data_IF_730606754314
#
_entry.id   IF_730606754314
#
_cell.length_a   1.000
_cell.length_b   1.000
_cell.length_c   1.000
_cell.angle_alpha   90.00
_cell.angle_beta   90.00
_cell.angle_gamma   90.00
#
_symmetry.space_group_name_H-M   'P 1'
#
loop_
_entity.id
_entity.type
_entity.pdbx_description
1 polymer ?
#
# COMPACT_ATOMS: atom_id res chain seq x y z
N UNK A 1 14.36 -21.96 9.71
CA UNK A 1 13.74 -20.37 9.96
C UNK A 1 14.89 -19.60 10.26
N UNK A 2 15.08 -18.94 9.24
CA UNK A 2 16.09 -17.74 9.53
C UNK A 2 15.36 -16.71 10.36
N UNK A 3 15.30 -16.61 12.01
CA UNK A 3 14.60 -14.81 12.27
C UNK A 3 15.75 -13.85 11.64
N UNK A 4 14.69 -13.77 10.72
CA UNK A 4 14.79 -11.87 10.31
C UNK A 4 14.80 -11.06 11.21
N UNK A 5 16.04 -10.84 11.83
CA UNK A 5 16.02 -9.52 13.10
C UNK A 5 15.60 -8.21 12.31
N UNK A 6 14.24 -8.24 11.80
CA UNK A 6 13.65 -7.09 11.34
C UNK A 6 13.76 -6.34 12.25
N UNK A 7 14.25 -5.04 12.17
CA UNK A 7 14.20 -3.60 12.84
C UNK A 7 12.94 -3.15 12.35
N UNK A 8 12.57 -2.50 13.66
CA UNK A 8 11.03 -2.16 13.70
C UNK A 8 10.81 -0.66 12.77
N UNK A 9 9.78 -0.26 12.39
CA UNK A 9 9.62 0.54 11.06
C UNK A 9 10.15 2.01 11.79
N UNK A 10 9.86 1.83 13.28
CA UNK A 10 9.85 3.06 14.08
C UNK A 10 11.29 3.39 13.79
N UNK A 11 12.32 1.75 14.53
CA UNK A 11 13.87 2.12 14.10
C UNK A 11 14.68 2.42 12.95
N UNK A 12 14.05 1.81 12.09
CA UNK A 12 14.25 2.25 10.51
C UNK A 12 14.31 3.26 9.90
N UNK A 13 13.08 4.25 10.40
CA UNK A 13 13.15 5.85 10.02
C UNK A 13 13.26 6.88 10.96
N UNK A 14 14.05 6.16 12.20
CA UNK A 14 14.86 6.82 12.95
C UNK A 14 16.06 7.10 12.76
N UNK A 15 16.32 5.60 12.53
CA UNK A 15 18.05 5.46 11.65
C UNK A 15 18.32 6.75 10.33
N UNK A 16 17.21 6.35 9.26
CA UNK A 16 17.29 7.29 8.16
C UNK A 16 17.37 8.45 8.37
N UNK A 17 17.05 9.07 9.30
CA UNK A 17 17.15 10.82 9.72
C UNK A 17 18.29 10.81 10.17
N UNK A 18 18.78 10.48 11.25
CA UNK A 18 19.40 10.90 12.47
C UNK A 18 20.98 10.58 12.26
N UNK A 19 21.19 9.62 10.99
CA UNK A 19 22.28 9.41 10.81
C UNK A 19 22.84 10.68 9.69
N UNK A 20 21.95 10.45 8.73
CA UNK A 20 22.26 11.91 7.79
C UNK A 20 22.03 13.46 8.35
N UNK A 21 21.43 13.61 9.41
CA UNK A 21 21.84 14.35 10.54
C UNK A 21 22.64 14.64 11.63
N UNK A 22 23.17 13.60 11.41
CA UNK A 22 24.77 13.62 12.40
C UNK A 22 25.69 13.50 11.42
N UNK A 23 25.91 13.41 10.14
CA UNK A 23 26.90 13.72 9.10
C UNK A 23 26.77 15.45 8.88
N UNK A 24 25.65 15.88 8.65
CA UNK A 24 25.80 16.77 8.45
C UNK A 24 26.09 17.57 9.55
N UNK A 25 25.43 17.93 11.08
CA UNK A 25 26.12 18.45 12.17
C UNK A 25 27.82 18.57 12.05
N UNK A 26 28.20 17.30 11.57
CA UNK A 26 29.97 16.88 12.04
C UNK A 26 30.47 17.79 10.85
N UNK A 27 29.94 17.85 9.52
CA UNK A 27 30.49 18.53 9.06
C UNK A 27 30.28 20.09 9.03
N UNK A 28 29.22 20.44 9.78
CA UNK A 28 28.90 21.77 9.36
C UNK A 28 29.73 21.96 11.02
N UNK A 29 30.16 21.64 11.68
CA UNK A 29 31.18 21.70 12.80
C UNK A 29 32.55 22.10 12.55
N UNK A 30 33.06 21.46 11.78
CA UNK A 30 34.43 21.02 11.37
C UNK A 30 34.34 22.75 10.34
N UNK A 31 33.34 23.33 9.42
CA UNK A 31 33.34 23.94 8.87
C UNK A 31 33.45 25.18 9.69
N UNK A 32 33.17 25.37 10.57
CA UNK A 32 32.09 26.54 11.67
C UNK A 32 33.55 26.67 11.84
N UNK A 33 34.67 25.80 12.84
CA UNK A 33 35.96 25.42 13.08
C UNK A 33 36.75 26.60 12.45
N UNK A 34 36.98 25.85 11.11
CA UNK A 34 37.81 26.76 10.05
C UNK A 34 37.08 28.15 10.21
N UNK A 35 36.02 28.27 9.84
CA UNK A 35 35.60 30.00 9.74
C UNK A 35 35.91 30.39 10.70
N UNK A 36 35.56 30.16 12.29
CA UNK A 36 36.10 30.84 13.45
C UNK A 36 37.67 31.08 13.52
N UNK A 37 38.32 30.22 13.23
CA UNK A 37 39.98 30.32 12.93
C UNK A 37 40.56 31.31 11.66
N UNK A 38 39.95 31.27 10.98
CA UNK A 38 40.15 32.62 9.74
C UNK A 38 39.62 33.72 10.62
N UNK A 39 37.90 33.97 11.21
CA UNK A 39 38.06 35.09 11.75
C UNK A 39 38.53 35.51 12.89
N UNK A 40 39.15 35.33 13.44
CA UNK A 40 40.22 35.02 14.68
C UNK A 40 41.20 36.17 14.24
N UNK A 41 41.59 35.44 13.08
CA UNK A 41 43.18 35.64 12.57
C UNK A 41 42.77 36.76 11.71
N UNK A 42 41.83 37.23 10.85
CA UNK A 42 41.54 38.28 10.57
C UNK A 42 40.96 39.86 11.39
N UNK A 43 40.51 39.37 12.07
CA UNK A 43 40.39 40.39 13.59
C UNK A 43 41.22 40.89 14.49
N UNK A 44 42.96 39.64 14.58
CA UNK A 44 44.09 39.90 14.91
C UNK A 44 44.91 40.64 13.72
N UNK A 45 44.96 40.34 12.89
CA UNK A 45 45.46 41.05 11.78
C UNK A 45 45.08 42.58 11.41
N UNK A 46 43.91 42.88 11.91
CA UNK A 46 43.35 44.33 11.47
C UNK A 46 43.88 44.67 12.71
N UNK A 47 43.71 44.60 14.07
CA UNK A 47 44.47 45.09 15.61
C UNK A 47 45.66 45.10 15.65
N UNK A 48 46.25 44.58 15.10
CA UNK A 48 47.85 44.52 14.70
C UNK A 48 48.12 45.58 13.57
N UNK A 49 47.23 45.90 12.41
CA UNK A 49 47.49 47.16 11.77
C UNK A 49 46.96 48.34 12.28
N UNK A 50 46.25 47.92 13.03
CA UNK A 50 45.68 49.36 13.57
C UNK A 50 46.71 49.84 14.41
N UNK A 51 47.21 48.96 15.31
CA UNK A 51 48.23 49.36 16.11
C UNK A 51 49.63 49.77 15.70
N UNK A 52 50.21 49.05 14.87
CA UNK A 52 51.09 49.76 13.64
C UNK A 52 50.57 51.05 13.49
N UNK A 53 49.61 51.54 12.44
CA UNK A 53 48.95 53.04 12.40
C UNK A 53 49.18 53.94 13.50
N UNK A 54 49.27 53.77 14.45
CA UNK A 54 48.99 54.68 15.49
C UNK A 54 50.46 54.70 16.45
N UNK A 55 51.21 53.57 16.00
CA UNK A 55 52.62 53.86 16.40
C UNK A 55 53.13 55.05 15.62
N UNK A 56 52.64 54.69 13.95
CA UNK A 56 53.34 55.10 12.89
C UNK A 56 52.96 56.76 12.86
N UNK A 57 51.57 56.73 13.81
CA UNK A 57 51.16 58.53 13.67
C UNK A 57 51.83 59.04 14.93
N UNK A 58 51.86 58.36 16.15
CA UNK A 58 52.77 58.72 17.09
C UNK A 58 54.09 59.40 17.07
N UNK A 59 54.87 58.38 16.49
CA UNK A 59 56.18 58.30 16.00
C UNK A 59 57.08 59.92 15.16
N UNK A 60 55.67 59.73 14.45
CA UNK A 60 56.05 61.38 13.12
C UNK A 60 55.25 62.39 14.28
N UNK A 61 54.42 62.70 14.89
CA UNK A 61 54.03 63.73 15.84
C UNK A 61 54.68 64.25 16.62
N UNK A 62 55.65 63.91 17.72
CA UNK A 62 55.89 63.93 18.82
C UNK A 62 57.67 63.10 19.08
N UNK A 63 58.24 63.80 19.65
CA UNK A 63 59.22 63.55 20.54
C UNK A 63 59.69 62.44 21.23
N UNK A 64 58.92 61.46 21.34
CA UNK A 64 59.28 60.41 22.23
C UNK A 64 58.24 59.41 22.87
N UNK A 65 58.53 58.74 23.05
CA UNK A 65 58.31 57.12 23.58
C UNK A 65 56.94 57.57 24.72
N UNK A 66 56.67 58.72 25.55
CA UNK A 66 56.06 57.86 26.57
C UNK A 66 54.34 57.92 26.16
N UNK A 67 53.49 58.63 25.25
CA UNK A 67 52.19 58.81 25.03
C UNK A 67 52.05 56.73 24.11
N UNK A 68 52.86 56.00 23.49
CA UNK A 68 52.71 55.21 22.55
C UNK A 68 53.20 53.77 23.82
N UNK A 69 54.06 53.91 24.96
CA UNK A 69 54.24 53.46 25.96
C UNK A 69 52.84 53.19 27.41
N UNK A 70 52.17 54.21 27.25
CA UNK A 70 51.11 54.25 27.22
C UNK A 70 49.37 53.85 27.26
N UNK A 71 49.97 53.84 25.80
CA UNK A 71 48.91 53.31 25.25
C UNK A 71 49.31 51.87 24.87
N UNK A 72 50.17 51.55 24.91
CA UNK A 72 50.64 50.03 24.71
C UNK A 72 50.25 49.26 26.11
N UNK A 73 50.64 49.78 27.58
CA UNK A 73 50.33 49.71 28.60
C UNK A 73 49.01 49.16 28.59
N UNK A 74 47.67 50.18 28.10
CA UNK A 74 46.26 50.40 28.30
C UNK A 74 45.60 49.25 26.79
N UNK A 75 46.75 49.00 25.95
CA UNK A 75 45.84 47.42 25.21
C UNK A 75 46.53 46.34 25.84
N UNK A 76 47.73 46.40 26.43
CA UNK A 76 47.58 45.08 27.06
C UNK A 76 47.26 44.70 28.39
N UNK A 77 46.94 45.61 29.21
CA UNK A 77 46.02 45.48 29.94
C UNK A 77 44.48 45.05 29.40
N UNK A 78 44.02 45.73 28.31
CA UNK A 78 42.99 45.47 27.72
C UNK A 78 42.99 44.04 26.86
N UNK A 79 43.34 44.21 26.42
CA UNK A 79 43.93 42.87 25.55
C UNK A 79 44.02 41.45 26.39
N UNK A 80 44.70 41.67 27.23
CA UNK A 80 45.30 40.21 28.07
C UNK A 80 46.33 39.88 27.38
N UNK A 81 47.05 40.60 26.63
CA UNK A 81 47.78 40.02 25.98
C UNK A 81 49.20 40.95 25.07
N UNK A 82 50.48 40.29 25.40
CA UNK A 82 51.66 41.47 25.23
C UNK A 82 51.98 41.50 23.71
N UNK A 83 51.86 43.27 23.83
CA UNK A 83 52.29 43.54 22.20
C UNK A 83 53.49 44.46 22.68
N UNK A 84 54.42 44.33 21.56
CA UNK A 84 56.07 44.72 21.03
C UNK A 84 55.77 45.68 19.76
N UNK A 85 56.64 46.24 19.68
CA UNK A 85 56.94 47.16 18.70
C UNK A 85 58.42 47.71 18.51
N UNK A 86 58.62 47.57 17.40
CA UNK A 86 60.01 48.48 16.69
C UNK A 86 60.02 49.56 15.47
N UNK A 87 60.39 50.49 15.38
CA UNK A 87 60.54 51.52 14.51
C UNK A 87 61.92 51.81 13.55
N UNK A 88 62.54 51.20 13.26
CA UNK A 88 63.49 51.32 12.23
C UNK A 88 63.72 52.43 11.30
N UNK A 89 65.21 52.60 10.94
CA UNK A 89 65.43 54.09 9.87
C UNK A 89 65.63 52.80 9.02
N UNK A 90 66.28 53.81 7.52
CA UNK A 90 66.33 52.80 6.16
C UNK A 90 67.68 52.11 6.40
N UNK A 91 68.78 52.57 7.25
CA UNK A 91 69.74 52.38 7.55
C UNK A 91 70.00 51.23 8.70
N UNK A 92 68.54 50.47 9.18
CA UNK A 92 68.63 49.46 10.07
C UNK A 92 68.65 49.96 11.59
N UNK A 93 68.91 51.29 11.81
CA UNK A 93 69.40 51.75 13.31
C UNK A 93 67.84 51.61 14.16
N UNK A 94 68.21 51.56 15.13
CA UNK A 94 66.82 51.72 16.43
C UNK A 94 66.28 53.17 16.25
N UNK A 95 65.22 53.59 16.10
CA UNK A 95 64.52 54.79 16.09
C UNK A 95 63.84 54.87 17.76
N UNK A 96 62.99 54.00 17.51
CA UNK A 96 61.67 53.64 18.84
C UNK A 96 61.30 52.28 19.30
N UNK A 97 61.29 51.65 20.29
CA UNK A 97 60.89 50.24 20.46
C UNK A 97 61.86 49.66 21.43
N UNK A 98 61.47 48.49 21.40
CA UNK A 98 62.15 46.92 21.73
C UNK A 98 63.32 46.48 20.78
N UNK A 99 64.72 45.98 21.70
CA UNK A 99 65.35 45.60 20.53
C UNK A 99 65.28 44.25 20.12
N UNK A 100 65.77 43.62 18.80
CA UNK A 100 65.53 42.54 18.69
C UNK A 100 64.43 41.84 17.78
N UNK A 101 63.28 42.49 16.92
CA UNK A 101 62.59 42.06 16.79
C UNK A 101 62.60 40.74 15.51
N UNK A 102 61.43 39.84 15.71
CA UNK A 102 61.23 38.79 15.17
C UNK A 102 61.55 38.65 13.65
N UNK A 103 62.53 37.98 13.00
CA UNK A 103 63.35 37.80 11.84
C UNK A 103 62.30 37.94 10.66
N UNK A 104 62.50 38.80 9.36
CA UNK A 104 61.14 38.88 8.67
C UNK A 104 61.58 37.16 7.52
N UNK A 105 61.17 36.93 7.19
CA UNK A 105 60.80 35.98 6.37
C UNK A 105 61.38 35.71 4.98
N UNK A 106 62.92 35.24 4.42
CA UNK A 106 64.02 35.55 3.89
C UNK A 106 63.81 35.60 2.56
N UNK A 107 62.69 35.22 2.33
CA UNK A 107 62.24 35.98 0.64
C UNK A 107 60.84 36.62 -0.02
N UNK A 108 60.70 37.09 1.48
CA UNK A 108 59.46 38.22 1.44
C UNK A 108 59.77 39.55 0.63
N UNK A 109 58.66 39.66 -0.38
CA UNK A 109 58.74 41.09 -1.26
C UNK A 109 58.73 41.91 -0.77
N UNK A 110 59.14 42.58 -0.29
CA UNK A 110 59.36 44.13 0.38
C UNK A 110 58.34 45.37 -0.49
N UNK A 111 56.97 45.41 -0.23
CA UNK A 111 56.28 46.44 -1.24
C UNK A 111 56.30 47.78 -0.49
N UNK A 112 56.08 48.66 -0.60
CA UNK A 112 56.06 49.87 0.09
C UNK A 112 54.70 49.97 0.16
N UNK A 113 53.88 50.40 1.60
CA UNK A 113 52.48 50.37 2.10
C UNK A 113 51.72 49.43 2.05
N UNK A 114 52.61 48.33 2.21
CA UNK A 114 51.73 47.24 1.89
C UNK A 114 52.16 46.52 3.45
N UNK A 115 51.37 46.06 4.03
CA UNK A 115 51.80 45.41 5.46
C UNK A 115 51.79 43.69 4.93
N UNK A 116 52.60 43.19 5.56
CA UNK A 116 53.19 41.95 5.87
C UNK A 116 52.72 41.20 6.80
N UNK A 117 52.08 40.51 6.93
CA UNK A 117 52.06 39.51 8.33
C UNK A 117 52.41 38.39 8.25
N UNK A 118 53.05 37.91 9.13
CA UNK A 118 54.13 36.33 9.50
C UNK A 118 53.57 35.80 10.88
N UNK A 119 54.00 34.82 11.09
CA UNK A 119 54.23 34.02 12.32
C UNK A 119 55.89 33.93 12.43
N UNK A 120 56.11 33.57 13.76
CA UNK A 120 57.48 34.25 14.42
C UNK A 120 57.30 33.36 15.68
N UNK A 121 58.82 33.14 16.37
CA UNK A 121 59.05 32.89 17.88
C UNK A 121 59.51 34.09 18.71
N UNK A 122 59.28 34.96 19.65
CA UNK A 122 59.74 36.11 20.28
C UNK A 122 59.68 35.16 21.94
N UNK A 123 61.07 35.20 22.20
CA UNK A 123 60.75 35.06 23.86
C UNK A 123 60.39 33.44 23.84
N UNK A 124 60.53 32.56 23.51
CA UNK A 124 59.98 31.26 23.53
C UNK A 124 58.27 30.92 23.44
N UNK A 125 57.55 32.41 22.86
CA UNK A 125 56.19 32.55 22.53
C UNK A 125 56.06 32.44 21.42
N UNK A 126 54.95 31.86 20.65
CA UNK A 126 54.18 31.93 19.81
C UNK A 126 53.64 33.74 19.08
N UNK A 127 54.31 34.51 18.71
CA UNK A 127 53.94 35.79 17.71
C UNK A 127 53.14 35.78 16.68
N UNK A 128 52.37 36.63 16.48
CA UNK A 128 52.04 37.10 15.23
C UNK A 128 52.41 38.56 15.03
N UNK A 129 53.23 38.82 13.84
CA UNK A 129 53.71 39.34 13.69
C UNK A 129 53.80 40.50 12.19
N UNK A 130 53.26 42.32 12.25
CA UNK A 130 52.97 42.79 11.03
C UNK A 130 54.23 43.44 10.99
N UNK A 131 54.69 43.92 9.74
CA UNK A 131 55.94 44.46 9.25
C UNK A 131 54.97 45.49 7.98
N UNK A 132 55.67 46.84 8.26
CA UNK A 132 55.15 47.56 6.97
C UNK A 132 56.63 48.66 6.77
N UNK A 133 56.38 49.14 5.71
CA UNK A 133 57.39 49.85 5.02
C UNK A 133 56.86 51.21 4.59
N UNK A 134 57.16 52.41 5.34
CA UNK A 134 55.94 53.67 5.50
C UNK A 134 57.34 54.41 4.84
N UNK A 135 56.89 55.77 4.08
CA UNK A 135 57.57 57.12 4.02
C UNK A 135 57.05 58.03 4.71
N UNK A 136 58.19 58.48 5.76
CA UNK A 136 58.04 59.59 6.69
C UNK A 136 58.51 60.78 6.10
N UNK A 137 57.96 62.51 6.14
CA UNK A 137 58.75 63.33 6.07
C UNK A 137 58.27 64.63 6.97
N UNK A 138 59.34 63.89 8.57
CA UNK A 138 59.71 64.56 9.47
C UNK A 138 61.00 65.45 9.27
N UNK A 139 60.93 66.78 10.17
CA UNK A 139 62.16 67.09 9.77
C UNK A 139 63.17 66.63 10.86
N UNK A 140 62.68 65.10 11.89
CA UNK A 140 63.84 64.70 12.45
C UNK A 140 64.26 63.28 11.93
N UNK A 141 62.98 63.09 11.07
CA UNK A 141 63.23 61.75 10.08
C UNK A 141 62.98 61.51 8.89
N UNK A 142 63.34 62.39 8.03
CA UNK A 142 63.03 62.51 6.41
C UNK A 142 63.64 60.89 5.50
N UNK A 143 62.89 60.18 5.43
CA UNK A 143 63.14 58.65 4.86
C UNK A 143 62.09 57.61 5.16
N UNK A 144 62.97 56.28 4.38
CA UNK A 144 61.89 54.97 4.65
C UNK A 144 62.03 54.78 6.12
N UNK A 145 60.86 54.42 7.14
CA UNK A 145 60.93 53.55 8.39
C UNK A 145 60.16 52.25 7.62
N UNK A 146 60.69 51.42 8.86
CA UNK A 146 60.40 49.69 8.85
C UNK A 146 59.59 49.29 10.17
N UNK A 147 58.62 49.57 10.29
CA UNK A 147 57.88 49.44 11.46
C UNK A 147 57.20 47.57 11.48
N UNK A 148 57.58 47.23 12.79
CA UNK A 148 57.23 46.22 13.02
C UNK A 148 56.44 46.30 14.73
N UNK A 149 55.15 45.33 14.61
CA UNK A 149 54.61 45.00 15.62
C UNK A 149 53.89 43.68 15.93
N UNK A 150 54.43 43.22 16.78
CA UNK A 150 53.84 41.79 17.06
C UNK A 150 53.45 41.72 18.65
N UNK A 151 52.24 40.57 18.52
CA UNK A 151 51.75 40.45 20.17
C UNK A 151 51.95 38.78 19.83
N UNK A 152 51.88 38.71 21.26
CA UNK A 152 51.67 36.85 21.75
C UNK A 152 50.02 36.24 21.17
N UNK A 153 50.32 35.71 20.86
CA UNK A 153 48.94 34.40 20.02
C UNK A 153 47.99 33.97 21.55
N UNK A 154 48.14 34.34 22.48
CA UNK A 154 47.23 33.89 23.77
C UNK A 154 45.72 34.64 23.38
N UNK A 155 45.59 35.65 22.92
CA UNK A 155 44.15 36.47 23.26
C UNK A 155 44.12 36.01 21.75
N UNK A 156 44.41 35.75 20.58
CA UNK A 156 44.11 35.05 19.38
C UNK A 156 43.53 33.62 19.86
N UNK A 157 44.05 32.64 20.43
CA UNK A 157 43.45 31.49 21.14
C UNK A 157 42.49 31.43 21.87
N UNK A 158 42.22 32.43 22.74
CA UNK A 158 40.94 32.78 23.74
C UNK A 158 39.94 32.94 22.98
N UNK A 159 40.08 33.72 22.10
CA UNK A 159 38.69 34.24 21.25
C UNK A 159 38.83 33.51 20.23
N UNK A 160 39.76 32.40 19.81
CA UNK A 160 39.12 30.98 18.79
C UNK A 160 38.49 30.31 19.61
N UNK A 161 38.84 30.13 20.81
CA UNK A 161 38.42 29.15 22.02
C UNK A 161 36.84 29.57 21.79
N UNK A 162 36.25 30.72 22.35
CA UNK A 162 35.37 31.40 22.61
C UNK A 162 34.38 31.09 21.43
N UNK A 163 34.67 31.68 20.34
CA UNK A 163 33.86 31.43 18.55
C UNK A 163 33.43 30.00 18.58
N UNK A 164 34.48 29.56 18.72
CA UNK A 164 34.35 28.00 18.06
C UNK A 164 33.30 26.84 19.59
N UNK A 165 33.57 27.25 21.01
CA UNK A 165 32.71 26.97 21.78
C UNK A 165 31.10 27.37 21.42
N UNK A 166 30.72 28.64 21.46
CA UNK A 166 29.46 28.79 20.99
C UNK A 166 28.91 28.38 19.82
N UNK A 167 29.79 28.42 18.83
CA UNK A 167 28.90 27.53 17.52
C UNK A 167 29.07 26.13 17.79
N UNK A 168 29.72 25.58 18.58
CA UNK A 168 29.52 24.09 19.23
C UNK A 168 28.39 24.29 20.16
N UNK A 169 28.28 24.56 20.89
CA UNK A 169 26.93 24.85 21.93
C UNK A 169 25.34 24.88 20.84
N UNK A 170 25.20 26.26 20.28
CA UNK A 170 24.65 26.48 19.14
C UNK A 170 24.12 25.02 17.80
N UNK A 171 24.83 24.34 17.53
CA UNK A 171 24.98 23.30 17.00
C UNK A 171 24.00 22.10 17.58
N UNK A 172 24.95 21.82 18.95
CA UNK A 172 24.23 21.11 19.85
C UNK A 172 22.37 21.34 20.15
N UNK A 173 22.58 22.77 20.44
CA UNK A 173 20.81 22.94 20.78
C UNK A 173 20.04 22.80 19.38
N UNK A 174 20.59 22.53 18.13
CA UNK A 174 20.31 22.36 17.14
C UNK A 174 19.82 21.12 16.84
N UNK A 175 20.84 20.07 17.06
CA UNK A 175 21.20 18.81 17.08
C UNK A 175 19.74 18.09 17.93
N UNK A 176 19.56 18.69 19.25
CA UNK A 176 19.05 18.38 20.15
C UNK A 176 17.72 18.62 19.59
N UNK A 177 17.26 19.73 19.76
CA UNK A 177 15.94 19.81 18.82
C UNK A 177 15.29 19.23 18.21
N UNK A 178 16.12 18.68 16.83
CA UNK A 178 16.21 18.26 15.50
C UNK A 178 15.66 17.00 16.01
N UNK A 179 16.29 16.53 16.87
CA UNK A 179 16.14 14.78 17.18
C UNK A 179 15.18 14.84 18.07
N UNK A 180 14.46 15.68 18.78
CA UNK A 180 13.25 15.90 19.51
C UNK A 180 12.16 15.57 18.80
N UNK A 181 11.98 16.67 18.01
CA UNK A 181 11.23 16.96 16.88
C UNK A 181 11.33 15.67 15.86
N UNK A 182 11.78 15.24 15.83
CA UNK A 182 11.86 13.74 14.70
C UNK A 182 11.42 12.78 15.50
N UNK A 183 11.90 12.51 17.02
CA UNK A 183 11.28 11.08 17.44
C UNK A 183 9.44 12.35 17.74
N UNK A 184 9.44 12.86 18.35
CA UNK A 184 7.33 12.96 18.23
C UNK A 184 7.09 12.95 16.78
N UNK A 185 7.82 13.50 16.05
CA UNK A 185 7.08 13.05 14.89
C UNK A 185 6.34 12.37 14.21
N UNK A 186 7.63 10.65 14.53
CA UNK A 186 7.75 9.52 14.14
C UNK A 186 6.60 8.73 15.48
N UNK A 187 6.64 9.29 16.52
CA UNK A 187 5.81 8.78 17.66
C UNK A 187 4.35 9.11 17.36
N UNK A 188 4.35 10.25 16.84
CA UNK A 188 2.86 10.63 16.94
C UNK A 188 2.08 10.24 15.41
N UNK A 189 3.12 10.38 14.48
CA UNK A 189 2.68 9.93 12.85
C UNK A 189 2.14 8.01 12.51
N UNK A 190 3.08 7.81 13.66
CA UNK A 190 2.56 6.15 13.31
C UNK A 190 2.00 5.84 14.36
N UNK A 191 1.73 6.42 15.16
CA UNK A 191 0.30 6.09 15.92
C UNK A 191 -0.97 5.41 15.68
N UNK A 192 -2.14 6.24 14.49
CA UNK A 192 -3.18 5.18 14.09
C UNK A 192 -2.54 4.24 13.43
N UNK A 193 -1.40 3.85 12.89
CA UNK A 193 -1.62 2.58 12.04
C UNK A 193 -1.20 1.25 13.06
N UNK A 194 -0.35 2.01 14.18
CA UNK A 194 -0.77 1.17 15.20
C UNK A 194 -1.86 0.80 16.44
N UNK A 195 -2.43 1.64 16.25
CA UNK A 195 -4.15 1.52 17.32
C UNK A 195 -5.03 0.61 15.66
N UNK A 196 -4.83 0.88 14.50
CA UNK A 196 -5.43 0.10 13.65
C UNK A 196 -5.07 -0.92 13.18
N UNK A 197 -3.60 -1.30 13.61
CA UNK A 197 -2.62 -3.17 13.70
C UNK A 197 -3.68 -3.45 15.01
N UNK A 198 -3.68 -2.94 16.11
CA UNK A 198 -4.19 -3.45 17.45
C UNK A 198 -6.29 -3.92 17.28
N UNK A 199 -6.62 -2.50 16.44
CA UNK A 199 -8.05 -3.28 16.18
C UNK A 199 -8.20 -4.36 15.52
N UNK A 200 -7.56 -4.71 14.52
CA UNK A 200 -7.41 -6.09 13.71
C UNK A 200 -7.25 -7.08 14.51
N UNK A 201 -5.89 -6.85 15.49
CA UNK A 201 -5.45 -8.31 16.10
C UNK A 201 -6.84 -8.19 17.70
N UNK A 202 -7.37 -7.27 18.07
CA UNK A 202 -8.06 -7.76 18.90
C UNK A 202 -9.72 -8.64 18.40
N UNK A 203 -9.61 -8.32 17.42
CA UNK A 203 -11.32 -9.39 16.53
C UNK A 203 -10.85 -10.66 16.57
N UNK A 204 -12.27 -11.07 16.84
CA UNK A 204 -12.33 -12.66 16.56
C UNK A 204 -12.15 -13.46 15.11
N UNK A 205 -11.58 -14.39 15.23
CA UNK A 205 -11.88 -15.02 13.36
C UNK A 205 -13.05 -14.79 12.70
N UNK A 206 -14.21 -14.54 13.54
CA UNK A 206 -15.70 -14.16 13.14
C UNK A 206 -15.78 -13.21 13.10
N UNK A 207 -15.40 -12.16 13.16
CA UNK A 207 -15.60 -10.62 14.07
C UNK A 207 -15.35 -9.85 12.18
N UNK A 208 -16.22 -9.98 11.08
CA UNK A 208 -16.04 -9.29 9.61
C UNK A 208 -16.86 -7.92 9.68
N UNK A 209 -17.08 -7.01 10.97
CA UNK A 209 -17.54 -6.16 10.49
C UNK A 209 -16.84 -4.98 10.35
N UNK A 210 -17.46 -4.03 9.46
CA UNK A 210 -16.84 -2.87 9.12
C UNK A 210 -16.08 -2.13 10.39
N UNK A 211 -14.67 -1.61 9.75
CA UNK A 211 -13.79 -1.23 11.26
C UNK A 211 -14.41 0.85 10.84
N UNK A 212 -14.74 0.77 11.45
CA UNK A 212 -15.21 2.88 11.94
C UNK A 212 -14.34 3.19 12.46
N UNK A 213 -12.86 3.51 11.87
CA UNK A 213 -12.39 4.43 12.68
C UNK A 213 -11.31 5.78 11.66
N UNK A 214 -11.43 6.78 11.81
CA UNK A 214 -10.90 7.64 11.64
C UNK A 214 -9.14 7.61 11.18
N UNK A 215 -8.88 7.25 10.15
CA UNK A 215 -7.27 7.36 9.63
C UNK A 215 -6.45 8.37 8.74
N UNK A 216 -5.41 8.27 8.80
CA UNK A 216 -4.88 9.22 8.06
C UNK A 216 -5.22 8.77 6.33
N UNK A 217 -5.06 9.84 5.33
CA UNK A 217 -5.51 9.40 3.81
C UNK A 217 -4.74 8.67 3.26
N UNK A 218 -3.63 8.56 3.54
CA UNK A 218 -2.43 7.41 2.91
C UNK A 218 -2.84 6.46 3.46
N UNK A 219 -3.65 6.17 4.24
CA UNK A 219 -3.84 4.57 5.18
C UNK A 219 -5.66 4.35 4.58
N UNK A 220 -6.31 5.18 3.99
CA UNK A 220 -8.37 5.55 4.22
C UNK A 220 -8.09 4.35 3.03
N UNK A 221 -7.06 4.23 1.85
CA UNK A 221 -7.29 3.62 0.86
C UNK A 221 -7.25 2.32 1.24
N UNK A 222 -6.39 1.27 2.23
CA UNK A 222 -6.18 0.23 2.66
C UNK A 222 -7.20 0.42 3.38
N UNK A 223 -7.38 0.61 4.00
CA UNK A 223 -8.85 0.49 4.74
C UNK A 223 -10.39 0.20 4.32
N UNK A 224 -10.29 1.13 3.24
CA UNK A 224 -11.35 1.23 2.55
C UNK A 224 -11.61 -0.03 1.62
N UNK A 225 -10.62 -0.57 1.06
CA UNK A 225 -10.10 -2.16 0.27
C UNK A 225 -10.44 -3.32 0.96
N UNK A 226 -10.04 -2.96 2.61
CA UNK A 226 -9.83 -3.92 3.62
C UNK A 226 -11.80 -4.44 4.21
N UNK A 227 -12.93 -3.19 4.15
CA UNK A 227 -13.95 -3.13 4.50
C UNK A 227 -14.14 -3.94 3.57
N UNK A 228 -14.52 -3.68 1.84
CA UNK A 228 -14.70 -4.26 0.96
C UNK A 228 -14.48 -5.74 0.87
N UNK A 229 -13.06 -5.91 1.28
CA UNK A 229 -13.01 -7.55 1.34
C UNK A 229 -14.21 -7.95 2.58
N UNK A 230 -14.33 -7.52 3.54
CA UNK A 230 -14.74 -7.68 4.64
C UNK A 230 -16.50 -7.88 4.76
N UNK A 231 -16.95 -7.24 3.50
CA UNK A 231 -18.61 -7.00 3.22
C UNK A 231 -18.80 -8.31 2.35
N UNK A 232 -17.87 -8.77 1.31
CA UNK A 232 -17.81 -9.46 0.53
C UNK A 232 -18.19 -10.59 0.98
N UNK A 233 -16.82 -10.83 2.38
CA UNK A 233 -16.52 -12.12 3.11
C UNK A 233 -17.90 -12.44 3.34
N UNK A 234 -18.77 -11.16 4.38
CA UNK A 234 -19.66 -11.20 4.90
C UNK A 234 -21.34 -11.59 4.46
N UNK A 235 -20.97 -11.02 3.01
CA UNK A 235 -21.98 -11.89 2.12
C UNK A 235 -21.96 -12.92 1.85
N UNK A 236 -20.79 -13.67 1.30
CA UNK A 236 -20.39 -15.54 1.15
C UNK A 236 -21.08 -16.05 2.33
N UNK A 237 -20.73 -15.27 3.54
CA UNK A 237 -21.11 -16.02 4.91
C UNK A 237 -22.57 -16.35 5.22
N UNK A 238 -23.52 -15.08 4.98
CA UNK A 238 -24.82 -15.64 4.52
C UNK A 238 -25.42 -15.75 3.96
N UNK A 239 -24.70 -16.26 2.35
CA UNK A 239 -25.19 -16.77 1.65
C UNK A 239 -25.55 -18.34 1.60
N UNK A 240 -24.01 -18.68 2.90
CA UNK A 240 -23.64 -20.33 3.03
C UNK A 240 -24.93 -20.78 3.99
N UNK A 241 -25.05 -20.00 4.97
CA UNK A 241 -25.94 -20.15 6.08
C UNK A 241 -27.19 -20.30 5.98
N UNK A 242 -27.95 -19.18 4.58
CA UNK A 242 -29.18 -19.04 3.80
C UNK A 242 -29.16 -20.28 3.69
N UNK A 243 -28.38 -21.01 2.62
CA UNK A 243 -28.33 -21.99 1.68
C UNK A 243 -28.56 -23.66 2.68
N UNK A 244 -27.79 -23.42 3.89
CA UNK A 244 -28.09 -24.41 4.87
C UNK A 244 -29.30 -24.82 5.48
N UNK A 245 -29.62 -23.52 6.28
CA UNK A 245 -31.35 -23.60 6.54
C UNK A 245 -32.03 -24.09 5.68
N UNK A 246 -32.30 -23.33 4.33
CA UNK A 246 -33.19 -23.76 3.28
C UNK A 246 -32.88 -25.01 3.12
N UNK A 247 -31.97 -25.98 2.70
CA UNK A 247 -31.36 -27.60 2.70
C UNK A 247 -32.04 -28.11 3.58
N UNK A 248 -31.80 -28.04 4.75
CA UNK A 248 -32.15 -28.76 6.32
C UNK A 248 -33.63 -28.64 6.22
N UNK A 249 -34.38 -27.50 5.82
CA UNK A 249 -35.93 -27.12 5.89
C UNK A 249 -36.27 -28.08 4.67
N UNK A 250 -35.70 -27.89 3.70
CA UNK A 250 -35.92 -28.79 2.40
C UNK A 250 -35.93 -30.65 2.37
N UNK A 251 -35.04 -30.84 3.38
CA UNK A 251 -34.82 -31.82 3.27
C UNK A 251 -35.51 -32.75 4.71
N UNK A 252 -36.11 -31.80 5.19
CA UNK A 252 -36.79 -32.65 6.97
C UNK A 252 -38.57 -32.36 6.47
N UNK A 253 -38.54 -31.66 5.59
CA UNK A 253 -40.08 -31.88 4.78
C UNK A 253 -40.37 -33.19 4.04
N UNK A 254 -39.69 -33.68 3.47
CA UNK A 254 -39.79 -34.74 2.93
C UNK A 254 -39.29 -36.27 3.86
N UNK A 255 -38.76 -36.55 4.52
CA UNK A 255 -38.49 -37.03 5.73
C UNK A 255 -39.54 -37.36 6.74
N UNK A 256 -39.95 -36.56 7.12
CA UNK A 256 -41.39 -36.28 7.63
C UNK A 256 -42.12 -36.76 7.26
N UNK A 257 -42.62 -36.64 5.55
CA UNK A 257 -43.68 -37.40 4.98
C UNK A 257 -43.07 -39.37 4.99
N UNK A 258 -42.08 -39.44 4.53
CA UNK A 258 -41.53 -41.13 4.08
C UNK A 258 -41.80 -41.79 5.36
N UNK A 259 -41.43 -40.84 6.95
CA UNK A 259 -42.06 -41.15 8.45
C UNK A 259 -43.59 -41.37 8.79
N UNK A 260 -44.09 -40.76 8.14
CA UNK A 260 -45.61 -40.71 8.46
C UNK A 260 -46.42 -41.68 7.63
N UNK A 261 -45.74 -41.78 5.97
CA UNK A 261 -46.50 -42.39 5.80
C UNK A 261 -46.40 -44.09 5.70
N UNK A 262 -44.84 -44.52 6.43
CA UNK A 262 -43.95 -45.86 6.99
C UNK A 262 -45.06 -46.06 7.85
N UNK A 263 -45.27 -45.61 8.86
CA UNK A 263 -46.55 -45.61 10.07
C UNK A 263 -47.47 -46.10 9.96
N UNK A 264 -48.23 -45.10 9.13
CA UNK A 264 -49.33 -45.04 8.26
C UNK A 264 -49.91 -46.67 7.50
N UNK A 265 -48.59 -47.09 7.12
CA UNK A 265 -48.82 -48.30 5.91
C UNK A 265 -48.24 -49.58 6.86
N UNK A 266 -47.95 -49.27 7.88
CA UNK A 266 -47.86 -50.23 9.26
C UNK A 266 -49.20 -50.77 9.78
N UNK A 267 -49.68 -49.65 10.12
CA UNK A 267 -51.20 -49.50 10.90
C UNK A 267 -52.05 -50.21 9.75
N UNK A 268 -51.93 -49.97 8.33
CA UNK A 268 -52.81 -50.68 7.57
C UNK A 268 -53.86 -51.19 7.66
N UNK A 269 -55.03 -52.19 8.00
CA UNK A 269 -55.37 -53.34 7.76
C UNK A 269 -55.40 -53.91 6.28
N UNK A 270 -55.62 -53.03 5.35
CA UNK A 270 -56.05 -53.53 4.04
C UNK A 270 -54.89 -53.22 3.05
N UNK A 271 -54.65 -54.49 2.60
CA UNK A 271 -53.36 -54.90 1.86
C UNK A 271 -53.46 -53.74 0.49
N UNK A 272 -53.97 -53.46 -0.02
CA UNK A 272 -54.53 -52.10 -1.57
C UNK A 272 -53.77 -51.08 -0.83
N UNK A 273 -54.18 -50.58 0.46
CA UNK A 273 -54.22 -49.27 1.31
C UNK A 273 -52.48 -49.18 1.61
N UNK A 274 -52.07 -50.86 2.43
CA UNK A 274 -50.08 -50.91 2.19
C UNK A 274 -49.64 -50.65 1.08
N UNK A 275 -50.23 -50.80 0.23
CA UNK A 275 -49.13 -51.20 -0.90
C UNK A 275 -49.34 -49.88 -1.77
N UNK A 276 -50.26 -48.75 -1.49
CA UNK A 276 -50.31 -47.58 -1.92
C UNK A 276 -49.24 -46.30 -1.19
N UNK A 277 -49.72 -46.73 0.13
CA UNK A 277 -48.34 -46.21 1.33
C UNK A 277 -47.36 -46.57 1.03
N UNK A 278 -47.00 -47.61 0.62
CA UNK A 278 -45.23 -47.84 0.44
C UNK A 278 -44.75 -47.54 -1.00
N UNK A 279 -45.52 -47.17 -2.18
CA UNK A 279 -45.71 -46.51 -3.11
C UNK A 279 -45.60 -44.83 -2.97
N UNK A 280 -46.04 -44.75 -2.08
CA UNK A 280 -46.06 -42.95 -1.66
C UNK A 280 -44.44 -43.10 -0.73
N UNK A 281 -44.09 -43.75 -0.12
CA UNK A 281 -42.83 -43.93 0.95
C UNK A 281 -41.46 -43.74 -0.27
N UNK A 282 -42.00 -44.69 -1.07
CA UNK A 282 -40.88 -44.69 -2.70
C UNK A 282 -40.74 -43.76 -3.35
N UNK A 283 -42.20 -43.04 -3.78
CA UNK A 283 -42.06 -41.67 -4.63
C UNK A 283 -41.25 -40.94 -3.96
N UNK A 284 -41.77 -40.74 -1.64
CA UNK A 284 -40.75 -39.58 -1.20
C UNK A 284 -39.50 -39.73 -0.98
N UNK A 285 -39.22 -41.25 -0.83
CA UNK A 285 -37.44 -41.39 -1.11
C UNK A 285 -36.56 -40.89 -2.21
N UNK A 286 -37.16 -41.39 -3.29
CA UNK A 286 -37.35 -40.87 -4.98
C UNK A 286 -36.52 -39.24 -4.98
N UNK A 287 -37.66 -38.46 -4.48
CA UNK A 287 -37.43 -36.95 -4.34
C UNK A 287 -36.66 -36.50 -3.36
N UNK A 288 -36.35 -37.21 -2.09
CA UNK A 288 -35.35 -37.29 -1.31
C UNK A 288 -33.84 -37.36 -1.85
N UNK A 289 -33.82 -38.48 -2.80
CA UNK A 289 -32.49 -38.94 -3.09
C UNK A 289 -31.69 -37.31 -3.80
N UNK A 290 -33.11 -37.11 -5.07
CA UNK A 290 -33.13 -36.12 -5.76
C UNK A 290 -32.24 -34.85 -5.09
N UNK A 291 -33.07 -34.68 -4.39
CA UNK A 291 -32.68 -33.15 -3.77
C UNK A 291 -31.29 -33.47 -2.83
N UNK A 292 -30.86 -34.47 -2.83
CA UNK A 292 -29.42 -35.16 -1.94
C UNK A 292 -28.62 -34.56 -3.23
N UNK A 293 -28.66 -35.11 -4.51
CA UNK A 293 -28.06 -35.31 -5.43
C UNK A 293 -27.76 -33.76 -6.23
N UNK A 294 -28.80 -32.70 -6.22
CA UNK A 294 -28.76 -31.27 -6.50
C UNK A 294 -28.11 -30.91 -5.28
N UNK A 295 -28.30 -30.88 -4.13
CA UNK A 295 -27.27 -29.87 -2.97
C UNK A 295 -25.70 -30.34 -3.38
N UNK A 296 -24.95 -31.59 -3.16
CA UNK A 296 -24.15 -32.20 -3.70
C UNK A 296 -23.80 -31.70 -5.06
N UNK A 297 -24.22 -31.51 -6.14
CA UNK A 297 -23.93 -30.92 -7.50
C UNK A 297 -23.39 -29.38 -7.23
N UNK A 298 -24.16 -28.74 -6.32
CA UNK A 298 -23.63 -27.10 -6.11
C UNK A 298 -23.01 -26.81 -5.45
N UNK A 299 -22.27 -27.89 -4.51
CA UNK A 299 -21.49 -27.61 -4.07
C UNK A 299 -20.31 -28.03 -4.42
N UNK A 300 -20.08 -29.09 -5.67
CA UNK A 300 -19.24 -29.56 -6.12
C UNK A 300 -18.85 -28.57 -7.27
N UNK A 301 -19.92 -27.94 -7.72
CA UNK A 301 -19.92 -27.10 -8.98
C UNK A 301 -19.26 -25.27 -8.52
N UNK A 302 -19.05 -25.04 -7.19
CA UNK A 302 -18.60 -23.97 -6.40
C UNK A 302 -16.86 -24.28 -6.22
N UNK A 303 -16.77 -25.84 -6.92
CA UNK A 303 -15.04 -25.86 -6.44
C UNK A 303 -14.44 -25.26 -7.97
N UNK A 304 -13.54 -24.55 -7.46
CA UNK A 304 -12.39 -23.65 -8.50
C UNK A 304 -11.83 -24.49 -9.83
N UNK A 305 -11.91 -25.99 -8.71
CA UNK A 305 -11.14 -27.42 -9.24
C UNK A 305 -12.00 -27.84 -10.96
N UNK A 306 -12.78 -27.23 -11.27
CA UNK A 306 -13.58 -28.02 -12.45
C UNK A 306 -13.13 -27.97 -13.96
N UNK A 307 -13.05 -26.39 -14.05
CA UNK A 307 -12.20 -26.09 -15.30
C UNK A 307 -11.19 -27.07 -16.04
N UNK A 308 -10.44 -27.83 -15.06
CA UNK A 308 -9.10 -28.70 -15.56
C UNK A 308 -9.74 -30.03 -16.21
N UNK A 309 -11.04 -30.14 -16.01
CA UNK A 309 -12.30 -31.09 -16.67
C UNK A 309 -12.84 -30.86 -17.78
N UNK A 310 -13.00 -30.07 -18.41
CA UNK A 310 -13.52 -29.35 -20.18
C UNK A 310 -12.76 -30.53 -20.34
N UNK A 311 -13.43 -30.67 -21.54
CA UNK A 311 -13.56 -31.52 -22.93
C UNK A 311 -14.04 -30.99 -24.33
N UNK A 312 -13.69 -31.07 -25.24
CA UNK A 312 -14.60 -31.19 -26.41
C UNK A 312 -15.64 -31.66 -26.43
N UNK A 313 -16.82 -31.69 -26.54
CA UNK A 313 -17.69 -32.18 -26.70
C UNK A 313 -18.78 -31.32 -27.13
N UNK A 314 -19.69 -32.06 -28.60
CA UNK A 314 -20.38 -32.15 -29.44
C UNK A 314 -22.26 -31.72 -28.57
N UNK A 315 -22.73 -30.73 -28.66
CA UNK A 315 -23.80 -30.12 -27.53
C UNK A 315 -24.69 -30.56 -28.61
N UNK A 316 -25.26 -31.07 -29.72
CA UNK A 316 -25.90 -31.26 -30.55
C UNK A 316 -26.36 -32.47 -29.95
N UNK A 317 -25.55 -33.64 -30.01
CA UNK A 317 -24.96 -34.90 -29.43
C UNK A 317 -25.92 -34.92 -27.75
N UNK A 318 -25.12 -34.18 -26.99
CA UNK A 318 -25.43 -34.12 -25.45
C UNK A 318 -26.48 -34.25 -25.59
N UNK A 319 -27.40 -33.20 -26.49
CA UNK A 319 -29.30 -32.64 -26.03
C UNK A 319 -29.81 -33.93 -26.27
N UNK A 320 -29.35 -34.69 -27.42
CA UNK A 320 -29.98 -35.59 -28.23
C UNK A 320 -30.18 -36.91 -26.73
N UNK A 321 -29.22 -37.09 -26.66
CA UNK A 321 -29.07 -37.70 -25.47
C UNK A 321 -30.07 -37.65 -24.12
N UNK A 322 -29.70 -36.45 -23.87
CA UNK A 322 -30.93 -35.89 -22.66
C UNK A 322 -32.20 -36.11 -22.93
N UNK A 323 -32.28 -35.64 -24.42
CA UNK A 323 -33.77 -35.65 -24.60
C UNK A 323 -34.31 -37.21 -24.86
N UNK A 324 -33.27 -38.13 -25.08
CA UNK A 324 -34.20 -39.11 -25.36
C UNK A 324 -34.25 -40.15 -24.22
N UNK A 325 -33.42 -39.45 -22.95
CA UNK A 325 -34.07 -39.76 -21.23
C UNK A 325 -35.62 -39.58 -20.78
N UNK A 326 -36.05 -38.34 -21.86
CA UNK A 326 -37.13 -37.74 -21.06
C UNK A 326 -37.98 -37.99 -21.68
N UNK A 327 -38.00 -38.95 -23.33
CA UNK A 327 -39.42 -39.57 -23.84
C UNK A 327 -40.01 -40.12 -23.29
N UNK A 328 -39.98 -41.23 -22.99
CA UNK A 328 -40.79 -41.97 -21.78
C UNK A 328 -41.71 -41.20 -21.16
N UNK A 329 -41.34 -39.95 -20.27
CA UNK A 329 -41.60 -39.51 -19.54
C UNK A 329 -42.79 -38.49 -20.29
N UNK A 330 -42.25 -37.71 -21.15
CA UNK A 330 -43.29 -36.51 -21.97
C UNK A 330 -43.95 -37.53 -22.89
N UNK A 331 -43.55 -38.89 -23.19
CA UNK A 331 -44.88 -39.38 -23.72
C UNK A 331 -46.30 -39.92 -22.56
N UNK A 332 -45.70 -39.99 -21.32
CA UNK A 332 -46.83 -40.40 -20.52
C UNK A 332 -47.34 -39.44 -19.90
N UNK A 333 -47.12 -37.71 -20.54
CA UNK A 333 -47.52 -36.55 -20.04
C UNK A 333 -48.19 -35.30 -20.98
N UNK A 334 -48.17 -37.11 -21.83
CA UNK A 334 -48.96 -36.34 -23.46
C UNK A 334 -48.27 -34.65 -23.88
N UNK A 335 -46.94 -35.02 -23.90
CA UNK A 335 -46.42 -33.84 -23.94
C UNK A 335 -45.53 -34.31 -25.37
N UNK A 336 -45.79 -33.50 -26.11
CA UNK A 336 -45.10 -33.49 -27.67
C UNK A 336 -43.44 -33.29 -27.41
N UNK A 337 -42.30 -33.71 -27.52
CA UNK A 337 -40.97 -33.18 -27.52
C UNK A 337 -40.59 -32.79 -29.11
N UNK A 338 -39.99 -31.76 -29.31
CA UNK A 338 -39.22 -31.70 -30.78
C UNK A 338 -37.62 -31.36 -30.39
N UNK A 339 -36.84 -31.46 -31.63
CA UNK A 339 -35.82 -30.96 -31.43
C UNK A 339 -35.60 -30.60 -32.97
N UNK A 340 -35.31 -29.42 -33.05
CA UNK A 340 -34.78 -28.51 -34.44
C UNK A 340 -33.57 -28.28 -34.19
N UNK A 341 -32.65 -28.80 -35.62
CA UNK A 341 -31.07 -28.82 -34.96
C UNK A 341 -30.73 -28.09 -36.32
N UNK A 342 -30.35 -27.45 -37.08
CA UNK A 342 -30.02 -26.43 -38.13
C UNK A 342 -28.76 -27.00 -38.33
N UNK A 343 -27.82 -27.39 -37.53
CA UNK A 343 -26.35 -27.58 -37.49
C UNK A 343 -26.06 -29.08 -36.73
N UNK A 344 -25.75 -30.05 -37.44
CA UNK A 344 -25.56 -31.14 -37.15
C UNK A 344 -24.24 -31.59 -35.99
N UNK A 345 -22.83 -30.08 -36.11
CA UNK A 345 -21.82 -30.76 -35.06
C UNK A 345 -21.55 -28.61 -34.86
N UNK A 346 -22.08 -28.98 -33.59
CA UNK A 346 -21.86 -27.60 -32.45
C UNK A 346 -20.57 -27.98 -31.37
N UNK A 347 -19.41 -27.65 -31.64
CA UNK A 347 -18.72 -27.85 -30.37
C UNK A 347 -18.10 -27.15 -29.58
N UNK A 348 -18.15 -27.30 -28.62
CA UNK A 348 -17.90 -26.38 -26.87
C UNK A 348 -17.12 -27.01 -26.15
N UNK A 349 -16.22 -26.07 -25.31
CA UNK A 349 -15.51 -26.97 -24.49
C UNK A 349 -16.12 -26.93 -22.93
N UNK A 350 -16.77 -28.12 -22.60
CA UNK A 350 -17.30 -28.01 -21.45
C UNK A 350 -17.25 -29.27 -20.90
N UNK A 351 -18.18 -29.84 -19.37
CA UNK A 351 -18.06 -30.98 -19.00
C UNK A 351 -19.62 -31.34 -18.96
N UNK A 352 -19.15 -32.54 -19.80
CA UNK A 352 -20.39 -33.40 -20.22
C UNK A 352 -21.48 -33.69 -18.97
N UNK A 353 -21.09 -34.15 -17.63
CA UNK A 353 -21.82 -34.24 -17.01
C UNK A 353 -22.54 -33.16 -16.76
N UNK A 354 -22.29 -31.80 -16.09
CA UNK A 354 -23.01 -31.00 -15.53
C UNK A 354 -23.78 -30.20 -16.91
N UNK A 355 -22.98 -30.43 -18.30
CA UNK A 355 -24.02 -29.87 -18.94
C UNK A 355 -24.99 -30.50 -19.18
N UNK A 356 -24.95 -31.99 -19.04
CA UNK A 356 -26.09 -32.68 -19.19
C UNK A 356 -27.46 -32.34 -17.86
N UNK A 357 -26.60 -32.33 -16.95
CA UNK A 357 -27.58 -31.96 -15.44
C UNK A 357 -28.23 -30.32 -15.68
N UNK A 358 -27.21 -29.31 -16.44
CA UNK A 358 -28.48 -28.48 -16.68
C UNK A 358 -29.44 -28.25 -17.82
N UNK A 359 -29.04 -28.95 -19.29
CA UNK A 359 -30.09 -29.08 -19.88
C UNK A 359 -31.24 -30.12 -19.06
N UNK A 360 -30.91 -31.05 -18.39
CA UNK A 360 -32.15 -32.24 -17.34
C UNK A 360 -32.63 -30.93 -16.51
N UNK A 361 -32.30 -29.91 -15.77
CA UNK A 361 -32.90 -29.37 -14.84
C UNK A 361 -33.67 -28.68 -15.74
N UNK A 362 -33.27 -27.59 -17.20
CA UNK A 362 -34.68 -27.08 -17.76
C UNK A 362 -35.44 -27.61 -18.79
N UNK A 363 -35.56 -29.08 -19.06
CA UNK A 363 -36.27 -29.53 -19.42
C UNK A 363 -37.20 -30.35 -18.63
N UNK A 364 -36.65 -30.91 -17.42
CA UNK A 364 -37.39 -31.03 -16.31
C UNK A 364 -38.60 -30.00 -15.77
N UNK A 365 -38.06 -28.59 -15.63
CA UNK A 365 -39.17 -27.47 -15.57
C UNK A 365 -39.93 -27.33 -16.63
N UNK A 366 -39.11 -27.37 -17.59
CA UNK A 366 -40.82 -27.01 -19.30
C UNK A 366 -41.60 -28.45 -18.66
N UNK A 367 -41.35 -29.46 -18.44
CA UNK A 367 -42.65 -30.78 -18.22
C UNK A 367 -43.23 -30.65 -16.97
N UNK A 368 -42.53 -30.07 -15.89
CA UNK A 368 -43.21 -29.83 -14.13
C UNK A 368 -44.29 -28.71 -14.54
N UNK A 369 -43.83 -27.48 -14.60
CA UNK A 369 -44.53 -26.36 -14.99
C UNK A 369 -44.68 -26.08 -16.57
N UNK A 370 -43.72 -26.09 -17.09
CA UNK A 370 -44.76 -25.36 -18.35
C UNK A 370 -45.74 -26.24 -19.39
N UNK A 371 -45.54 -27.61 -19.10
CA UNK A 371 -46.59 -28.38 -19.75
C UNK A 371 -47.20 -29.82 -18.68
N UNK A 372 -47.83 -29.39 -17.67
CA UNK A 372 -47.83 -30.13 -16.43
C UNK A 372 -49.44 -31.44 -17.35
N UNK A 373 -50.02 -30.93 -18.04
CA UNK A 373 -51.34 -31.52 -18.57
C UNK A 373 -51.23 -32.20 -19.76
N UNK A 374 -50.52 -31.99 -20.76
CA UNK A 374 -49.91 -31.56 -22.20
C UNK A 374 -49.21 -30.45 -22.54
N UNK A 375 -48.72 -30.94 -23.63
CA UNK A 375 -48.51 -29.54 -24.66
C UNK A 375 -47.59 -29.84 -25.60
N UNK A 376 -46.63 -28.63 -26.12
CA UNK A 376 -45.40 -28.85 -26.96
C UNK A 376 -44.70 -28.47 -26.08
N UNK A 377 -42.81 -28.75 -25.64
CA UNK A 377 -41.56 -28.73 -25.67
C UNK A 377 -41.00 -28.54 -27.20
N UNK A 378 -40.39 -27.44 -27.60
CA UNK A 378 -39.96 -27.27 -28.27
C UNK A 378 -38.35 -27.26 -28.00
N UNK A 379 -37.07 -27.86 -28.50
CA UNK A 379 -35.70 -27.93 -28.21
C UNK A 379 -35.05 -27.08 -29.62
N UNK A 380 -34.79 -26.26 -29.47
CA UNK A 380 -33.54 -26.01 -30.96
C UNK A 380 -32.31 -25.47 -30.69
N UNK A 381 -30.91 -26.06 -31.80
CA UNK A 381 -29.85 -25.64 -31.46
C UNK A 381 -29.56 -24.64 -32.74
N UNK A 382 -28.65 -23.46 -32.76
CA UNK A 382 -28.32 -23.19 -34.11
C UNK A 382 -27.13 -22.59 -33.33
N UNK A 383 -25.81 -22.23 -34.35
CA UNK A 383 -24.97 -20.91 -34.56
C UNK A 383 -25.31 -19.91 -34.30
N UNK A 384 -24.62 -18.64 -33.72
CA UNK A 384 -25.17 -17.88 -33.85
C UNK A 384 -24.08 -16.53 -33.09
N UNK A 385 -23.06 -15.81 -33.95
CA UNK A 385 -21.89 -15.00 -33.38
C UNK A 385 -21.20 -15.56 -32.66
N UNK A 386 -20.22 -16.99 -32.98
CA UNK A 386 -19.53 -17.50 -32.39
C UNK A 386 -19.99 -17.85 -31.12
N UNK A 387 -21.38 -18.37 -30.74
CA UNK A 387 -22.06 -18.82 -29.80
C UNK A 387 -22.74 -19.96 -30.29
N UNK A 388 -22.78 -21.12 -29.55
CA UNK A 388 -23.94 -22.25 -29.68
C UNK A 388 -25.25 -21.80 -28.93
N UNK A 389 -26.37 -21.37 -29.42
CA UNK A 389 -27.50 -21.35 -28.92
C UNK A 389 -28.25 -22.81 -28.77
N UNK A 390 -28.72 -22.90 -27.87
CA UNK A 390 -29.48 -24.01 -27.65
C UNK A 390 -30.74 -22.94 -26.69
N UNK A 391 -31.94 -22.83 -27.22
CA UNK A 391 -33.52 -22.90 -26.64
C UNK A 391 -34.50 -24.03 -26.55
N UNK A 392 -34.73 -23.71 -25.28
CA UNK A 392 -35.58 -24.82 -24.60
C UNK A 392 -37.49 -24.00 -24.28
N UNK A 393 -38.06 -24.69 -25.16
CA UNK A 393 -39.36 -23.49 -25.05
C UNK A 393 -40.65 -24.29 -25.40
N UNK A 394 -41.35 -23.77 -24.02
CA UNK A 394 -42.99 -24.88 -23.76
C UNK A 394 -43.83 -23.78 -24.25
N UNK A 395 -45.18 -24.32 -24.23
CA UNK A 395 -46.55 -23.68 -24.96
C UNK A 395 -47.61 -23.40 -23.79
N UNK A 396 -46.91 -23.69 -22.41
CA UNK A 396 -47.39 -23.40 -20.89
C UNK A 396 -48.10 -22.00 -20.87
N UNK A 397 -48.20 -21.80 -19.40
CA UNK A 397 -48.97 -20.49 -19.06
C UNK A 397 -48.11 -19.36 -18.83
N UNK A 398 -46.49 -19.58 -19.19
CA UNK A 398 -45.62 -19.06 -18.72
C UNK A 398 -45.95 -18.57 -17.26
N UNK A 399 -44.83 -17.48 -17.23
CA UNK A 399 -44.22 -16.62 -15.74
C UNK A 399 -44.89 -15.90 -15.49
N UNK A 400 -45.33 -15.37 -14.35
CA UNK A 400 -45.96 -14.22 -14.02
C UNK A 400 -44.89 -13.02 -13.81
N UNK A 401 -44.99 -11.90 -14.30
CA UNK A 401 -43.87 -10.76 -14.50
C UNK A 401 -43.63 -10.33 -13.01
N UNK A 402 -44.24 -10.49 -11.85
CA UNK A 402 -43.64 -10.32 -10.45
C UNK A 402 -42.71 -10.74 -9.99
N UNK A 403 -42.55 -12.35 -10.96
CA UNK A 403 -41.33 -13.51 -10.37
C UNK A 403 -39.99 -13.80 -11.02
N UNK A 404 -40.45 -12.89 -12.50
CA UNK A 404 -39.38 -13.12 -13.52
C UNK A 404 -38.06 -12.85 -12.75
N UNK A 405 -37.48 -11.50 -12.06
CA UNK A 405 -36.80 -11.40 -11.26
C UNK A 405 -36.15 -12.27 -10.33
N UNK A 406 -36.46 -13.25 -9.77
CA UNK A 406 -35.94 -14.04 -8.81
C UNK A 406 -36.41 -15.78 -9.01
N UNK A 407 -36.82 -15.59 -10.09
CA UNK A 407 -36.64 -17.12 -10.81
C UNK A 407 -35.56 -18.05 -11.01
N UNK A 408 -34.34 -17.37 -10.72
CA UNK A 408 -33.04 -18.12 -10.59
C UNK A 408 -32.71 -17.90 -9.37
N UNK A 409 -33.45 -17.64 -8.65
CA UNK A 409 -32.73 -17.54 -6.66
C UNK A 409 -32.87 -19.15 -6.51
N UNK A 410 -31.84 -19.19 -5.25
CA UNK A 410 -32.14 -20.72 -5.22
C UNK A 410 -33.26 -21.04 -3.67
N UNK A 411 -33.81 -22.02 -4.10
CA UNK A 411 -35.30 -22.50 -3.07
C UNK A 411 -36.00 -21.59 -3.89
N UNK A 412 -36.44 -20.81 -4.89
CA UNK A 412 -37.53 -20.34 -4.90
C UNK A 412 -38.70 -20.93 -5.95
N UNK A 413 -39.87 -20.42 -5.36
CA UNK A 413 -40.79 -21.15 -5.54
C UNK A 413 -42.07 -20.01 -5.73
N UNK A 414 -42.93 -20.17 -6.76
CA UNK A 414 -44.21 -19.58 -7.16
C UNK A 414 -45.01 -19.92 -5.21
N UNK A 415 -45.34 -19.06 -4.35
CA UNK A 415 -45.89 -19.98 -3.21
C UNK A 415 -47.38 -20.04 -3.47
N UNK A 416 -48.42 -19.99 -4.91
CA UNK A 416 -49.48 -20.00 -5.10
C UNK A 416 -49.49 -21.38 -6.07
N UNK A 417 -48.04 -21.67 -6.78
CA UNK A 417 -48.23 -23.35 -7.40
C UNK A 417 -48.43 -24.48 -6.14
N UNK A 418 -48.86 -25.43 -7.13
CA UNK A 418 -49.09 -26.89 -5.94
C UNK A 418 -47.46 -27.46 -6.59
N UNK A 419 -46.64 -26.43 -6.40
CA UNK A 419 -45.16 -26.91 -6.61
C UNK A 419 -44.40 -28.33 -6.26
N UNK A 420 -44.14 -29.16 -6.77
CA UNK A 420 -43.50 -30.44 -6.82
C UNK A 420 -42.31 -30.36 -6.60
N UNK A 421 -41.34 -29.33 -7.16
CA UNK A 421 -39.78 -28.78 -7.52
C UNK A 421 -39.01 -28.31 -6.13
N UNK A 422 -37.71 -28.62 -6.26
CA UNK A 422 -36.76 -28.36 -5.06
C UNK A 422 -36.31 -27.12 -4.81
N UNK A 423 -37.01 -26.24 -6.22
CA UNK A 423 -36.66 -24.65 -6.52
C UNK A 423 -34.93 -24.50 -6.87
N UNK A 424 -34.15 -25.74 -6.87
CA UNK A 424 -33.14 -25.57 -7.46
C UNK A 424 -32.48 -25.88 -8.58
N UNK A 425 -33.47 -26.09 -9.56
CA UNK A 425 -33.17 -26.96 -10.86
C UNK A 425 -32.75 -25.13 -11.94
N UNK A 426 -33.45 -24.27 -11.96
CA UNK A 426 -33.03 -23.50 -12.32
C UNK A 426 -31.56 -22.18 -12.30
N UNK A 427 -31.14 -22.31 -10.24
CA UNK A 427 -30.15 -21.99 -10.03
C UNK A 427 -28.84 -22.47 -10.45
N UNK A 428 -29.27 -24.55 -10.80
CA UNK A 428 -28.25 -25.13 -10.83
C UNK A 428 -28.01 -24.90 -12.28
N UNK A 429 -28.64 -24.82 -13.39
CA UNK A 429 -28.51 -24.65 -14.61
C UNK A 429 -27.89 -23.22 -14.77
N UNK A 430 -27.82 -22.20 -14.40
CA UNK A 430 -27.64 -21.07 -14.51
C UNK A 430 -26.04 -21.48 -13.81
N UNK A 431 -25.94 -21.24 -12.45
CA UNK A 431 -24.18 -21.63 -12.10
C UNK A 431 -23.40 -22.77 -13.20
N UNK A 432 -23.79 -23.71 -13.88
CA UNK A 432 -23.67 -24.37 -14.43
C UNK A 432 -23.16 -23.58 -15.81
N UNK A 433 -24.37 -23.12 -16.42
CA UNK A 433 -24.12 -22.17 -17.71
C UNK A 433 -22.94 -20.90 -17.29
N UNK A 434 -23.13 -20.49 -16.47
CA UNK A 434 -22.43 -19.21 -16.23
C UNK A 434 -20.31 -19.53 -15.78
N UNK A 435 -20.12 -21.18 -15.38
CA UNK A 435 -18.98 -21.76 -15.13
C UNK A 435 -18.74 -21.88 -16.43
N UNK A 436 -19.40 -22.53 -17.36
CA UNK A 436 -18.97 -22.47 -19.03
C UNK A 436 -18.72 -21.26 -19.39
N UNK A 437 -18.59 -20.42 -19.14
CA UNK A 437 -18.65 -18.95 -19.54
C UNK A 437 -19.54 -18.60 -20.81
N UNK A 438 -20.72 -19.31 -20.35
CA UNK A 438 -21.96 -18.63 -21.55
C UNK A 438 -22.92 -17.73 -20.10
N UNK A 439 -23.90 -17.70 -21.06
CA UNK A 439 -25.13 -17.38 -20.81
C UNK A 439 -26.87 -18.16 -20.45
N UNK A 440 -27.21 -17.57 -19.56
CA UNK A 440 -28.75 -18.05 -19.96
C UNK A 440 -29.83 -17.05 -19.72
N UNK A 441 -30.17 -16.92 -20.65
CA UNK A 441 -31.44 -15.94 -20.62
C UNK A 441 -33.26 -16.67 -20.61
N UNK A 442 -34.26 -15.83 -20.11
CA UNK A 442 -35.36 -16.48 -19.96
C UNK A 442 -36.47 -14.94 -20.36
N UNK A 443 -37.34 -15.53 -21.43
CA UNK A 443 -38.55 -14.88 -21.93
C UNK A 443 -39.54 -15.72 -21.69
N UNK A 444 -40.54 -14.89 -21.05
CA UNK A 444 -41.71 -15.82 -20.94
C UNK A 444 -43.33 -14.77 -20.75
N UNK A 445 -43.67 -15.29 -21.32
CA UNK A 445 -45.60 -14.70 -21.56
C UNK A 445 -46.46 -15.32 -21.48
N UNK A 446 -47.89 -14.69 -21.53
CA UNK A 446 -49.38 -15.81 -21.52
C UNK A 446 -49.14 -17.09 -22.77
N UNK A 447 -48.35 -17.31 -23.25
CA UNK A 447 -47.79 -18.42 -24.41
C UNK A 447 -46.75 -19.35 -24.36
N UNK A 448 -46.54 -19.14 -23.02
CA UNK A 448 -44.88 -20.47 -22.73
C UNK A 448 -44.08 -19.41 -22.35
N UNK A 449 -42.95 -20.31 -22.02
CA UNK A 449 -41.41 -19.86 -21.22
C UNK A 449 -40.51 -20.15 -22.41
N UNK A 450 -39.70 -19.48 -22.64
CA UNK A 450 -38.55 -19.93 -22.94
C UNK A 450 -36.87 -19.33 -22.65
N UNK A 451 -36.40 -20.47 -22.66
CA UNK A 451 -35.09 -20.53 -21.91
C UNK A 451 -33.96 -20.44 -22.89
N UNK A 452 -33.25 -19.89 -22.72
CA UNK A 452 -31.74 -19.77 -23.90
C UNK A 452 -30.63 -19.71 -23.39
N UNK A 453 -29.72 -20.66 -23.63
CA UNK A 453 -28.19 -20.92 -23.36
C UNK A 453 -27.37 -20.63 -24.25
N UNK A 454 -26.62 -19.36 -24.13
CA UNK A 454 -25.56 -19.33 -25.20
C UNK A 454 -23.89 -19.72 -24.24
N UNK A 455 -23.29 -21.12 -25.15
CA UNK A 455 -22.29 -21.48 -25.07
C UNK A 455 -20.93 -20.84 -25.61
N UNK A 456 -19.76 -20.74 -25.67
CA UNK A 456 -18.55 -20.21 -26.21
C UNK A 456 -18.53 -21.37 -27.20
N UNK A 457 -18.25 -21.42 -28.83
CA UNK A 457 -17.82 -22.49 -29.56
C UNK A 457 -16.57 -22.53 -29.37
N UNK A 458 -16.20 -23.56 -30.17
CA UNK A 458 -14.83 -23.64 -30.05
C UNK A 458 -14.37 -23.17 -31.74
N UNK A 459 -13.87 -22.48 -31.60
CA UNK A 459 -13.07 -22.13 -33.35
C UNK A 459 -12.41 -23.18 -33.85
N UNK A 460 -13.23 -23.31 -34.71
CA UNK A 460 -12.55 -24.46 -36.17
C UNK A 460 -11.08 -23.73 -36.59
N UNK A 461 -10.13 -24.44 -36.17
CA UNK A 461 -8.62 -24.26 -36.39
C UNK A 461 -8.56 -24.40 -38.08
N UNK A 462 -8.39 -23.64 -38.65
CA UNK A 462 -8.18 -23.59 -39.52
C UNK A 462 -7.28 -24.40 -40.34
#
# INVERSE_FOLDING_TARGET
MRENNTFSLRSRLLFVIIIPLLIIVSIGTVALYFDSQKKSQEIFDNLLHTISQVILRDAVLRDGDLLTEQLLETLTDSLNDQIFYQVRDETNTLFVGYSNPPELPTKTDIKPYQPIYYDSIYRDQDVRVIFSREFISTKDIPGWVNIYVWQTRLGQKELLLELASDAFVTMLIMLLSTGLCVWFGVQFGLQPLLELQAAIRKRSADDISEIKRSVPTEVSSLLKSMNSLFSQLRQAFTEKDDFIANAAHQLRNPIAGIQSQAEAAERSKNLESMRSRVKDVAEAAKKTSRLTQQLLSMEHISQRSIKSEFKRLNLVKLTQEVLTKFALRADKQNVYLSLDCKDSKLFIQGSETFLSEAIDNLIDNALLYGCPNGGLIQVSLKADNNLAELEIKDDGNGIKPSLLPNVFDRFFHDSEAKSQGSGLGLSIAKTIIELHEGNLTLNSNKKGTSLTIGLPLIKKSS
#
